data_IF_282925515995
#
_entry.id   IF_282925515995
#
_cell.length_a   1.000
_cell.length_b   1.000
_cell.length_c   1.000
_cell.angle_alpha   90.00
_cell.angle_beta   90.00
_cell.angle_gamma   90.00
#
_symmetry.space_group_name_H-M   'P 1'
#
loop_
_entity.id
_entity.type
_entity.pdbx_description
1 polymer ?
#
# COMPACT_ATOMS: atom_id res chain seq x y z
N UNK A 1 9.13 -8.12 20.66
CA UNK A 1 8.04 -7.82 20.37
C UNK A 1 7.00 -8.12 21.69
N UNK A 2 7.36 -9.22 22.47
CA UNK A 2 7.52 -10.09 23.06
C UNK A 2 6.23 -9.44 24.45
N UNK A 3 6.27 -7.93 24.42
CA UNK A 3 5.61 -6.81 25.69
C UNK A 3 4.63 -6.38 25.25
N UNK A 4 4.39 -6.50 23.36
CA UNK A 4 2.89 -6.57 22.92
C UNK A 4 2.07 -7.39 22.63
N UNK A 5 2.63 -8.81 23.21
CA UNK A 5 2.10 -10.06 23.11
C UNK A 5 2.71 -10.94 21.74
N UNK A 6 3.53 -10.11 21.18
CA UNK A 6 3.96 -11.16 20.05
C UNK A 6 4.65 -12.48 20.92
N UNK A 7 4.65 -13.61 20.25
CA UNK A 7 5.71 -14.57 20.55
C UNK A 7 6.31 -15.19 18.91
N UNK A 8 7.60 -15.58 19.94
CA UNK A 8 8.48 -16.03 18.65
C UNK A 8 8.44 -17.51 18.01
N UNK A 9 7.98 -17.56 17.11
CA UNK A 9 7.28 -18.53 15.86
C UNK A 9 6.20 -18.45 15.26
N UNK A 10 5.56 -17.40 15.94
CA UNK A 10 4.09 -17.03 15.54
C UNK A 10 4.31 -15.65 14.84
N UNK A 11 3.39 -15.57 13.13
CA UNK A 11 2.99 -14.28 12.38
C UNK A 11 1.69 -13.25 13.13
N UNK A 12 2.36 -12.69 12.72
CA UNK A 12 1.58 -11.34 13.02
C UNK A 12 0.13 -11.22 12.44
N UNK A 13 -1.01 -10.59 13.19
CA UNK A 13 -2.54 -10.86 13.15
C UNK A 13 -3.17 -11.84 13.91
N UNK A 14 -4.79 -11.06 13.77
CA UNK A 14 -5.66 -11.54 14.96
C UNK A 14 -5.28 -13.45 15.17
N UNK A 15 -5.53 -13.80 14.01
CA UNK A 15 -5.48 -15.30 13.80
C UNK A 15 -3.96 -15.76 14.02
N UNK A 16 -2.75 -15.13 13.86
CA UNK A 16 -1.72 -15.48 13.77
C UNK A 16 -0.91 -16.50 12.92
N UNK A 17 -1.78 -16.57 11.76
CA UNK A 17 -1.51 -17.04 10.21
C UNK A 17 -0.48 -16.05 9.20
N UNK A 18 -0.23 -15.25 9.79
CA UNK A 18 0.47 -14.80 8.85
C UNK A 18 2.36 -15.74 9.05
N UNK A 19 3.17 -14.87 8.45
CA UNK A 19 4.40 -15.44 8.04
C UNK A 19 5.21 -15.62 8.94
N UNK A 20 5.95 -16.16 9.76
CA UNK A 20 6.74 -16.01 10.71
C UNK A 20 8.01 -15.57 10.82
N UNK A 21 8.44 -16.15 9.89
CA UNK A 21 10.13 -15.79 9.09
C UNK A 21 9.83 -14.87 7.80
N UNK A 22 11.23 -14.15 8.22
CA UNK A 22 11.34 -13.03 7.27
C UNK A 22 11.59 -13.92 6.01
N UNK A 23 11.22 -13.01 4.71
CA UNK A 23 11.48 -13.74 3.54
C UNK A 23 13.04 -13.24 3.28
N UNK A 24 14.12 -14.41 2.42
CA UNK A 24 14.98 -14.38 2.37
C UNK A 24 15.56 -12.84 1.18
N UNK A 25 16.12 -12.00 1.45
CA UNK A 25 16.89 -10.97 0.50
C UNK A 25 17.59 -11.46 -0.98
N UNK A 26 16.26 -11.95 -1.75
CA UNK A 26 15.56 -12.11 -2.82
C UNK A 26 15.90 -10.64 -3.72
N UNK A 27 15.65 -9.64 -3.40
CA UNK A 27 15.70 -8.06 -3.39
C UNK A 27 16.43 -7.86 -4.59
N UNK A 28 16.43 -7.19 -5.97
CA UNK A 28 17.59 -6.89 -6.88
C UNK A 28 17.50 -5.56 -6.07
N UNK A 29 19.71 -5.53 -6.05
CA UNK A 29 20.18 -4.68 -5.77
C UNK A 29 20.06 -3.66 -6.53
N UNK A 30 20.03 -2.63 -6.22
CA UNK A 30 19.86 -1.25 -6.66
C UNK A 30 20.81 -0.35 -8.30
N UNK A 31 22.30 -1.47 -7.68
CA UNK A 31 23.42 -1.29 -8.70
C UNK A 31 23.25 -2.96 -9.43
N UNK A 32 22.40 -3.36 -9.20
CA UNK A 32 22.07 -4.51 -10.78
C UNK A 32 21.78 -4.34 -11.48
N UNK A 33 21.74 -3.69 -13.30
CA UNK A 33 21.43 -2.74 -13.79
C UNK A 33 20.36 -3.85 -14.78
N UNK A 34 20.27 -5.23 -14.13
CA UNK A 34 19.99 -6.47 -14.91
C UNK A 34 18.38 -6.60 -15.07
N UNK A 35 18.02 -6.04 -15.79
CA UNK A 35 16.17 -6.00 -16.26
C UNK A 35 15.89 -7.26 -16.02
N UNK A 36 13.68 -7.44 -16.12
CA UNK A 36 13.71 -8.30 -16.14
C UNK A 36 13.82 -8.80 -17.22
N UNK A 37 14.08 -10.35 -17.25
CA UNK A 37 14.60 -11.20 -18.38
C UNK A 37 15.83 -10.77 -18.48
N UNK A 38 16.55 -10.07 -18.27
CA UNK A 38 18.01 -10.35 -19.00
C UNK A 38 19.14 -10.91 -18.65
N UNK A 39 19.88 -12.13 -19.10
CA UNK A 39 20.98 -13.07 -18.43
C UNK A 39 22.06 -12.72 -19.17
N UNK A 40 22.12 -11.40 -19.48
CA UNK A 40 24.02 -11.17 -20.00
C UNK A 40 23.43 -10.68 -21.45
N UNK A 41 22.53 -11.55 -22.39
CA UNK A 41 22.71 -11.25 -23.42
C UNK A 41 21.64 -9.39 -23.85
N UNK A 42 22.02 -9.21 -24.97
CA UNK A 42 21.00 -7.94 -24.80
C UNK A 42 19.62 -8.09 -25.79
N UNK A 43 18.62 -7.97 -24.88
CA UNK A 43 17.21 -8.84 -25.22
C UNK A 43 17.38 -7.57 -26.88
N UNK A 44 16.47 -8.42 -27.26
CA UNK A 44 15.96 -7.35 -28.91
C UNK A 44 14.90 -6.68 -28.87
N UNK A 45 15.56 -5.43 -28.36
CA UNK A 45 14.15 -4.29 -28.07
C UNK A 45 13.68 -3.73 -29.38
N UNK A 46 12.45 -4.57 -29.56
CA UNK A 46 11.44 -4.21 -31.28
C UNK A 46 11.34 -2.81 -30.53
N UNK A 47 11.65 -1.65 -29.79
CA UNK A 47 11.25 -0.65 -29.91
C UNK A 47 11.25 0.44 -30.87
N UNK A 48 10.18 0.34 -31.78
CA UNK A 48 10.31 1.52 -32.34
C UNK A 48 10.53 2.81 -32.37
N UNK A 49 11.45 3.66 -32.55
CA UNK A 49 11.68 4.70 -32.53
C UNK A 49 10.80 5.51 -31.51
N UNK A 50 10.75 5.99 -30.33
CA UNK A 50 9.72 6.92 -29.44
C UNK A 50 9.52 8.27 -30.53
N UNK A 51 8.53 8.12 -31.64
CA UNK A 51 8.23 9.53 -31.82
C UNK A 51 8.49 10.27 -30.70
N UNK A 52 9.12 11.77 -31.42
CA UNK A 52 9.11 12.79 -30.44
C UNK A 52 7.64 13.48 -30.22
N UNK A 53 7.37 13.02 -29.00
CA UNK A 53 5.31 13.74 -28.99
C UNK A 53 5.61 15.42 -28.88
N UNK A 54 4.36 15.28 -30.26
CA UNK A 54 4.52 16.18 -31.01
C UNK A 54 3.80 17.57 -30.02
N UNK A 55 3.42 17.14 -28.61
CA UNK A 55 2.72 18.03 -27.93
C UNK A 55 4.14 18.74 -27.21
N UNK A 56 3.91 20.27 -27.55
CA UNK A 56 4.78 21.35 -27.26
C UNK A 56 5.31 21.48 -26.00
N UNK A 57 4.48 20.50 -24.65
CA UNK A 57 4.68 20.51 -23.38
C UNK A 57 5.57 19.81 -22.83
N UNK A 58 7.23 20.02 -23.33
CA UNK A 58 8.30 19.41 -23.03
C UNK A 58 9.00 20.95 -21.88
N UNK A 59 8.25 21.49 -21.60
CA UNK A 59 8.87 22.06 -20.40
C UNK A 59 8.24 22.67 -19.53
N UNK A 60 8.84 22.41 -18.26
CA UNK A 60 8.64 22.11 -17.06
C UNK A 60 7.98 23.41 -16.71
N UNK A 61 6.39 24.07 -16.80
CA UNK A 61 5.35 24.92 -16.47
C UNK A 61 5.83 25.34 -15.22
N UNK A 62 5.79 26.67 -14.72
CA UNK A 62 6.04 27.05 -13.60
C UNK A 62 4.92 27.41 -12.82
N UNK A 63 4.52 28.05 -11.98
CA UNK A 63 3.29 28.54 -11.16
C UNK A 63 2.50 29.87 -11.54
N UNK A 64 3.85 30.50 -12.85
CA UNK A 64 3.80 31.92 -12.98
C UNK A 64 3.10 31.93 -14.53
N UNK A 65 3.42 30.83 -15.05
CA UNK A 65 3.10 30.65 -16.83
C UNK A 65 1.76 30.22 -17.25
N UNK A 66 1.54 30.83 -18.65
CA UNK A 66 -0.20 30.56 -18.44
C UNK A 66 -0.94 29.68 -18.54
N UNK A 67 -1.72 28.93 -17.73
CA UNK A 67 -2.67 27.46 -17.45
C UNK A 67 -2.73 27.15 -18.71
N UNK A 68 -2.68 26.01 -19.09
CA UNK A 68 -2.99 25.02 -20.29
C UNK A 68 -4.22 24.79 -20.26
N UNK A 69 -4.73 24.12 -21.48
CA UNK A 69 -5.96 23.51 -21.14
C UNK A 69 -5.90 22.30 -20.58
N UNK A 70 -4.64 21.85 -20.49
CA UNK A 70 -4.90 20.60 -19.59
C UNK A 70 -4.61 20.59 -18.22
N UNK A 71 -4.65 21.89 -17.32
CA UNK A 71 -4.21 22.41 -16.29
C UNK A 71 -5.36 22.50 -15.63
N UNK A 72 -6.72 22.55 -15.93
CA UNK A 72 -8.44 21.99 -15.80
C UNK A 72 -8.20 21.91 -14.29
N UNK A 73 -8.94 23.03 -13.83
CA UNK A 73 -9.19 22.16 -11.96
C UNK A 73 -9.93 20.46 -12.04
N UNK A 74 -9.55 19.69 -11.11
CA UNK A 74 -9.45 18.80 -11.56
C UNK A 74 -11.12 18.81 -10.40
N UNK A 75 -11.91 18.19 -10.60
CA UNK A 75 -13.38 18.00 -9.73
C UNK A 75 -13.37 17.23 -8.52
N UNK A 76 -12.58 17.88 -7.37
CA UNK A 76 -12.39 17.07 -6.17
C UNK A 76 -13.92 16.36 -5.91
N UNK A 77 -14.16 15.01 -5.78
CA UNK A 77 -15.20 14.17 -5.38
C UNK A 77 -14.53 14.40 -4.02
N UNK A 78 -15.79 15.12 -3.28
CA UNK A 78 -15.31 15.10 -1.79
C UNK A 78 -16.31 13.89 -1.17
N UNK A 79 -15.95 13.43 -0.31
CA UNK A 79 -16.49 12.14 0.48
C UNK A 79 -17.30 12.79 1.39
N UNK A 80 -18.98 12.95 1.16
CA UNK A 80 -19.55 12.76 2.29
C UNK A 80 -19.42 12.24 3.90
N UNK A 81 -18.88 12.33 5.02
CA UNK A 81 -19.02 11.96 5.93
C UNK A 81 -20.57 11.26 6.37
N UNK A 82 -20.25 9.76 7.23
CA UNK A 82 -21.56 9.55 7.72
C UNK A 82 -21.86 10.08 9.03
N UNK A 83 -22.86 10.98 9.26
CA UNK A 83 -22.73 11.42 10.33
C UNK A 83 -24.10 10.52 11.12
N UNK A 84 -24.14 9.16 10.80
CA UNK A 84 -25.17 8.61 11.92
C UNK A 84 -24.20 7.57 12.47
N UNK A 85 -24.58 7.03 13.92
CA UNK A 85 -23.94 6.20 14.53
C UNK A 85 -24.94 5.39 14.85
N UNK A 86 -24.84 3.92 14.64
CA UNK A 86 -25.56 3.28 15.41
C UNK A 86 -25.70 2.64 16.90
N UNK A 87 -26.47 2.70 17.90
CA UNK A 87 -25.88 2.39 19.21
C UNK A 87 -26.13 0.83 19.21
N UNK A 88 -25.27 0.50 20.06
CA UNK A 88 -25.10 -1.09 20.58
C UNK A 88 -25.57 -0.83 21.89
N UNK A 89 -26.60 -1.61 22.37
CA UNK A 89 -27.08 -1.93 23.65
C UNK A 89 -25.51 -3.17 24.01
N UNK A 90 -24.89 -2.72 25.20
CA UNK A 90 -23.90 -3.61 25.41
C UNK A 90 -24.42 -5.02 26.14
N UNK A 91 -24.19 -5.83 25.71
CA UNK A 91 -24.29 -7.26 25.46
C UNK A 91 -24.09 -7.24 27.63
N UNK A 92 -24.70 -7.53 28.52
CA UNK A 92 -24.47 -7.61 30.00
C UNK A 92 -23.69 -9.26 29.82
N UNK A 93 -22.70 -9.25 30.06
CA UNK A 93 -21.83 -10.42 30.20
C UNK A 93 -21.31 -10.39 31.51
N UNK A 94 -21.77 -10.83 32.57
CA UNK A 94 -21.88 -10.56 33.73
C UNK A 94 -22.03 -12.38 34.68
N UNK A 95 -20.75 -12.98 34.41
CA UNK A 95 -20.24 -13.87 35.08
C UNK A 95 -20.83 -14.37 36.07
N UNK A 96 -21.46 -15.95 35.86
CA UNK A 96 -22.07 -16.60 37.19
C UNK A 96 -21.31 -16.90 38.51
N UNK A 97 -20.89 -16.31 39.67
CA UNK A 97 -20.25 -17.09 40.38
C UNK A 97 -20.71 -18.19 41.25
N UNK A 98 -19.75 -19.43 40.83
CA UNK A 98 -20.32 -20.42 41.61
C UNK A 98 -19.52 -20.27 42.99
N UNK A 99 -20.71 -20.11 43.95
CA UNK A 99 -20.58 -20.58 45.75
C UNK A 99 -20.36 -21.65 45.76
N UNK A 100 -19.11 -22.43 46.14
CA UNK A 100 -18.94 -23.48 46.73
C UNK A 100 -19.71 -23.48 48.29
N UNK A 101 -20.97 -24.24 48.84
CA UNK A 101 -20.89 -24.42 50.19
C UNK A 101 -20.70 -25.31 50.68
N UNK A 102 -20.37 -25.46 51.91
CA UNK A 102 -19.47 -27.16 52.59
C UNK A 102 -20.49 -28.31 52.51
#
# INVERSE_FOLDING_TARGET
MERQGWSEGLGLGSSSSGMAEALDNEGRNPRCKRGLGYHGEKLQTFTKPKNPRRDSYGLISTIYDDPHPVDSEDQLLRRQLSISMKYRQEARHGIQKNSSSP
#
